data_IF_466244559360
#
_entry.id   IF_466244559360
#
_cell.length_a   1.000
_cell.length_b   1.000
_cell.length_c   1.000
_cell.angle_alpha   90.00
_cell.angle_beta   90.00
_cell.angle_gamma   90.00
#
_symmetry.space_group_name_H-M   'P 1'
#
loop_
_entity.id
_entity.type
_entity.pdbx_description
1 polymer ?
#
# COMPACT_ATOMS: atom_id res chain seq x y z
N UNK A 1 15.51 10.12 -5.50
CA UNK A 1 15.51 10.47 -4.22
C UNK A 1 14.19 11.04 -3.55
N UNK A 2 13.59 10.97 -4.18
CA UNK A 2 11.70 11.64 -3.06
C UNK A 2 11.66 10.72 -2.48
N UNK A 3 11.89 9.23 -2.73
CA UNK A 3 11.26 8.09 -1.69
C UNK A 3 12.32 8.32 -0.14
N UNK A 4 13.28 8.61 -0.14
CA UNK A 4 14.46 8.30 0.38
C UNK A 4 14.12 9.40 1.41
N UNK A 5 13.89 10.50 1.05
CA UNK A 5 13.61 11.91 1.86
C UNK A 5 11.97 11.57 2.57
N UNK A 6 11.52 10.46 2.36
CA UNK A 6 10.46 10.34 2.99
C UNK A 6 10.24 9.23 3.68
N UNK A 7 11.17 8.43 3.89
CA UNK A 7 11.48 7.01 4.59
C UNK A 7 11.18 6.20 4.12
N UNK A 8 11.35 5.66 2.34
CA UNK A 8 10.33 4.62 1.94
C UNK A 8 11.82 3.87 1.06
N UNK A 9 11.59 2.83 1.35
CA UNK A 9 12.54 2.06 0.10
C UNK A 9 11.64 1.44 -0.23
N UNK A 10 11.42 0.98 -1.71
CA UNK A 10 11.08 0.82 -3.00
C UNK A 10 11.56 0.22 -3.85
N UNK A 11 10.73 -1.40 -3.58
CA UNK A 11 11.44 -2.54 -4.06
C UNK A 11 11.90 -2.73 -5.51
N UNK A 12 11.18 -1.66 -6.25
CA UNK A 12 11.33 -1.46 -7.74
C UNK A 12 11.95 -1.18 -8.22
N UNK A 13 12.50 -0.08 -7.16
CA UNK A 13 13.39 1.21 -7.58
C UNK A 13 15.19 0.72 -7.97
N UNK A 14 15.58 0.82 -8.96
CA UNK A 14 16.76 0.25 -9.60
C UNK A 14 17.84 0.92 -8.55
N UNK A 15 17.65 2.52 -8.70
CA UNK A 15 18.53 3.51 -8.01
C UNK A 15 18.89 3.31 -6.65
N UNK A 16 17.84 2.58 -6.11
CA UNK A 16 17.54 2.35 -4.54
C UNK A 16 18.43 1.02 -4.52
N UNK A 17 18.23 0.17 -5.16
CA UNK A 17 18.97 -0.95 -5.41
C UNK A 17 20.55 -0.71 -5.68
N UNK A 18 20.99 -0.01 -6.38
CA UNK A 18 22.29 0.81 -6.53
C UNK A 18 23.30 0.92 -5.51
N UNK A 19 22.13 1.18 -4.30
CA UNK A 19 22.78 1.76 -2.63
C UNK A 19 23.37 0.30 -2.12
N UNK A 20 23.62 -0.84 -2.63
CA UNK A 20 23.39 -1.94 -1.51
C UNK A 20 24.17 -2.99 -2.75
N UNK A 21 24.88 -3.87 -1.88
CA UNK A 21 25.41 -5.08 -2.69
C UNK A 21 24.29 -5.91 -3.43
N UNK A 22 24.06 -6.54 -4.32
CA UNK A 22 23.66 -7.54 -5.20
C UNK A 22 22.89 -8.75 -3.68
N UNK A 23 23.89 -9.21 -3.10
CA UNK A 23 23.35 -9.85 -1.96
C UNK A 23 22.90 -9.27 -0.68
N UNK A 24 22.82 -7.90 -0.85
CA UNK A 24 22.04 -7.14 0.51
C UNK A 24 20.67 -6.72 -0.70
N UNK A 25 20.91 -6.00 -1.55
CA UNK A 25 19.68 -6.37 -2.38
C UNK A 25 18.25 -7.61 -2.11
N UNK A 26 19.18 -8.51 -2.48
CA UNK A 26 18.33 -9.79 -2.55
C UNK A 26 18.05 -10.67 -1.12
N UNK A 27 18.35 -10.32 -0.02
CA UNK A 27 17.78 -10.10 1.29
C UNK A 27 17.16 -9.45 1.53
N UNK A 28 16.95 -8.36 1.33
CA UNK A 28 16.25 -6.90 1.47
C UNK A 28 14.93 -7.92 0.76
N UNK A 29 14.97 -8.13 -0.20
CA UNK A 29 14.09 -8.24 -1.61
C UNK A 29 13.30 -9.38 -0.74
N UNK A 30 14.01 -10.71 -0.76
CA UNK A 30 13.03 -11.65 0.15
C UNK A 30 12.71 -11.77 1.38
N UNK A 31 13.25 -11.15 2.02
CA UNK A 31 12.28 -10.59 3.69
C UNK A 31 11.08 -9.95 3.43
N UNK A 32 11.19 -8.88 2.55
CA UNK A 32 9.99 -8.17 2.73
C UNK A 32 8.48 -8.72 1.75
N UNK A 33 9.23 -9.40 0.62
CA UNK A 33 8.74 -10.12 0.05
C UNK A 33 8.15 -11.24 0.66
N UNK A 34 8.43 -11.93 1.34
CA UNK A 34 7.98 -13.32 2.02
C UNK A 34 7.11 -12.39 3.08
N UNK A 35 6.77 -11.54 2.80
CA UNK A 35 5.33 -10.71 3.82
C UNK A 35 3.99 -11.48 3.10
N UNK A 36 3.64 -12.21 4.05
CA UNK A 36 2.14 -13.35 3.57
C UNK A 36 1.27 -12.16 2.70
N UNK A 37 0.77 -12.56 1.93
CA UNK A 37 -0.73 -12.14 1.48
C UNK A 37 -1.63 -13.12 1.52
N UNK A 38 -2.76 -12.94 1.85
CA UNK A 38 -4.03 -13.84 1.99
C UNK A 38 -4.15 -14.54 0.22
N UNK A 39 -4.34 -15.06 -0.48
CA UNK A 39 -4.84 -15.06 -1.88
C UNK A 39 -6.35 -15.63 -1.60
N UNK A 40 -7.26 -14.43 -2.36
CA UNK A 40 -8.15 -14.90 -2.55
C UNK A 40 -8.70 -16.14 -3.31
N UNK A 41 -9.80 -17.00 -2.78
CA UNK A 41 -10.22 -17.87 -3.60
C UNK A 41 -11.02 -17.76 -4.80
N UNK A 42 -10.40 -18.39 -5.63
CA UNK A 42 -10.92 -18.42 -7.11
C UNK A 42 -12.01 -19.51 -7.65
N UNK A 43 -12.98 -19.09 -7.82
CA UNK A 43 -14.08 -20.17 -8.17
C UNK A 43 -13.76 -21.00 -8.83
N UNK A 44 -13.57 -22.47 -9.13
CA UNK A 44 -13.26 -23.20 -10.15
C UNK A 44 -14.19 -23.32 -11.08
N UNK A 45 -15.72 -23.04 -10.88
CA UNK A 45 -17.08 -22.73 -12.18
C UNK A 45 -16.63 -21.77 -12.99
N UNK A 46 -16.37 -20.49 -12.31
CA UNK A 46 -15.76 -19.53 -12.75
C UNK A 46 -14.76 -19.64 -13.91
N UNK A 47 -14.10 -20.10 -13.32
CA UNK A 47 -12.33 -19.91 -14.20
C UNK A 47 -12.55 -21.34 -15.14
N UNK A 48 -13.51 -22.45 -15.13
CA UNK A 48 -13.68 -23.50 -16.19
C UNK A 48 -14.78 -22.54 -17.52
N UNK A 49 -15.41 -21.79 -16.86
CA UNK A 49 -16.59 -21.26 -17.94
C UNK A 49 -15.45 -20.13 -18.72
N UNK A 50 -14.51 -19.54 -18.24
CA UNK A 50 -13.71 -18.67 -18.87
C UNK A 50 -13.13 -19.69 -19.61
N UNK A 51 -12.11 -20.52 -19.28
CA UNK A 51 -11.86 -21.59 -19.95
C UNK A 51 -11.92 -21.92 -21.46
N UNK A 52 -13.27 -22.45 -20.95
CA UNK A 52 -14.31 -22.83 -22.76
C UNK A 52 -14.82 -21.72 -23.48
N UNK A 53 -14.50 -20.20 -22.62
CA UNK A 53 -14.87 -18.68 -23.28
C UNK A 53 -14.08 -18.67 -24.43
N UNK A 54 -12.44 -18.89 -23.81
CA UNK A 54 -11.10 -18.61 -24.44
C UNK A 54 -10.96 -19.67 -25.34
N UNK A 55 -11.17 -21.05 -25.36
CA UNK A 55 -11.54 -21.95 -26.55
C UNK A 55 -12.58 -21.79 -27.75
N UNK A 56 -13.64 -21.20 -27.24
CA UNK A 56 -14.34 -21.04 -28.53
C UNK A 56 -14.07 -19.73 -29.23
N UNK A 57 -13.39 -18.55 -28.67
CA UNK A 57 -12.92 -17.63 -28.94
C UNK A 57 -11.77 -17.80 -29.94
N UNK A 58 -10.99 -18.70 -29.84
CA UNK A 58 -10.16 -18.93 -30.37
C UNK A 58 -10.44 -19.75 -31.97
N UNK A 59 -11.22 -20.95 -31.54
CA UNK A 59 -11.72 -21.59 -32.53
C UNK A 59 -12.71 -20.73 -33.70
N UNK A 60 -13.40 -19.86 -32.89
CA UNK A 60 -14.31 -18.94 -34.14
C UNK A 60 -13.51 -17.63 -34.52
N UNK A 61 -12.43 -17.29 -34.07
CA UNK A 61 -11.44 -16.12 -34.72
C UNK A 61 -12.91 -14.96 -33.87
N UNK A 62 -13.88 -15.21 -32.83
CA UNK A 62 -14.35 -13.89 -32.75
C UNK A 62 -14.79 -14.46 -31.27
N UNK A 63 -15.07 -13.29 -30.11
CA UNK A 63 -15.96 -13.85 -29.00
C UNK A 63 -17.52 -14.02 -28.81
N UNK A 64 -18.15 -14.09 -29.99
CA UNK A 64 -19.65 -14.13 -30.08
C UNK A 64 -20.52 -15.09 -29.30
N UNK A 65 -19.51 -16.51 -29.47
CA UNK A 65 -19.89 -17.59 -29.07
C UNK A 65 -19.68 -18.06 -27.32
N UNK A 66 -18.31 -17.00 -27.29
CA UNK A 66 -18.25 -17.32 -25.62
C UNK A 66 -18.76 -16.44 -25.22
N UNK A 67 -19.54 -15.26 -25.44
CA UNK A 67 -20.12 -14.29 -24.81
C UNK A 67 -21.44 -15.16 -24.36
N UNK A 68 -21.93 -15.44 -25.31
CA UNK A 68 -23.43 -16.33 -25.59
C UNK A 68 -23.55 -17.43 -24.17
N UNK A 69 -22.35 -18.12 -24.39
CA UNK A 69 -21.77 -19.28 -23.78
C UNK A 69 -22.02 -18.55 -21.96
N UNK A 70 -21.27 -17.85 -21.62
CA UNK A 70 -21.13 -16.94 -20.38
C UNK A 70 -22.52 -16.58 -20.05
N UNK A 71 -23.28 -15.74 -21.35
CA UNK A 71 -24.69 -15.10 -20.98
C UNK A 71 -25.52 -16.03 -20.06
N UNK A 72 -25.61 -17.23 -20.91
CA UNK A 72 -26.31 -18.60 -20.44
C UNK A 72 -26.12 -18.95 -19.16
N UNK A 73 -24.66 -19.03 -18.87
CA UNK A 73 -24.14 -19.48 -17.65
C UNK A 73 -24.53 -18.49 -16.58
N UNK A 74 -24.23 -17.51 -17.03
CA UNK A 74 -25.19 -16.26 -15.90
C UNK A 74 -26.55 -16.22 -15.76
N UNK A 75 -27.49 -16.05 -16.51
CA UNK A 75 -29.18 -16.11 -16.40
C UNK A 75 -29.45 -17.25 -15.84
N UNK A 76 -28.61 -18.80 -15.92
CA UNK A 76 -28.79 -19.88 -15.24
C UNK A 76 -28.43 -19.66 -14.09
N UNK A 77 -27.26 -18.74 -13.73
CA UNK A 77 -26.96 -18.61 -11.97
C UNK A 77 -27.92 -17.28 -11.06
N UNK A 78 -28.76 -16.91 -11.85
CA UNK A 78 -29.50 -15.41 -11.44
C UNK A 78 -29.20 -15.66 -9.91
N UNK A 79 -29.63 -16.38 -9.34
CA UNK A 79 -29.87 -16.75 -7.48
C UNK A 79 -28.37 -16.51 -7.08
N UNK A 80 -27.14 -16.75 -7.43
CA UNK A 80 -25.81 -16.27 -7.48
C UNK A 80 -25.22 -15.79 -8.12
N UNK A 81 -25.75 -13.94 -6.87
CA UNK A 81 -25.14 -12.68 -6.91
C UNK A 81 -23.51 -12.78 -7.14
N UNK A 82 -22.96 -13.62 -6.44
CA UNK A 82 -21.59 -12.96 -6.51
C UNK A 82 -21.12 -13.36 -8.06
N UNK A 83 -21.52 -14.71 -8.38
CA UNK A 83 -20.93 -15.59 -9.45
C UNK A 83 -21.80 -14.83 -10.76
N UNK A 84 -22.99 -14.61 -10.65
CA UNK A 84 -23.36 -12.92 -11.92
C UNK A 84 -22.30 -12.03 -12.33
N UNK A 85 -22.40 -11.48 -11.12
CA UNK A 85 -21.20 -10.54 -11.30
C UNK A 85 -19.89 -11.03 -11.86
N UNK A 86 -19.13 -11.93 -11.09
CA UNK A 86 -17.95 -12.08 -11.98
C UNK A 86 -18.06 -12.56 -13.35
N UNK A 87 -19.17 -12.96 -13.63
CA UNK A 87 -19.40 -13.67 -14.87
C UNK A 87 -19.66 -12.46 -15.99
N UNK A 88 -20.08 -11.48 -15.58
CA UNK A 88 -20.48 -9.81 -16.45
C UNK A 88 -19.11 -9.07 -16.32
N UNK A 89 -18.01 -9.25 -15.66
CA UNK A 89 -16.86 -8.81 -15.36
C UNK A 89 -16.16 -9.62 -16.72
N UNK A 90 -16.05 -10.95 -16.91
CA UNK A 90 -15.22 -11.77 -17.92
C UNK A 90 -16.56 -11.67 -18.92
N UNK A 91 -18.12 -11.09 -19.36
CA UNK A 91 -18.13 -10.48 -20.39
C UNK A 91 -17.93 -9.59 -20.81
N UNK A 92 -17.79 -8.63 -20.41
CA UNK A 92 -16.99 -7.15 -20.16
C UNK A 92 -15.62 -7.38 -21.31
N UNK A 93 -14.57 -8.35 -20.54
CA UNK A 93 -13.81 -8.84 -21.26
C UNK A 93 -13.47 -8.42 -22.43
N UNK A 94 -14.40 -9.31 -22.73
CA UNK A 94 -14.08 -10.07 -24.41
C UNK A 94 -14.88 -8.94 -24.98
N UNK A 95 -15.70 -8.74 -24.79
CA UNK A 95 -16.61 -6.86 -25.42
C UNK A 95 -15.31 -6.32 -25.48
N UNK A 96 -14.61 -6.04 -24.88
CA UNK A 96 -13.34 -5.05 -24.97
C UNK A 96 -12.52 -5.95 -26.21
N UNK A 97 -11.86 -7.07 -25.75
CA UNK A 97 -11.04 -7.49 -26.57
C UNK A 97 -11.32 -7.64 -27.99
N UNK A 98 -12.75 -7.85 -28.23
CA UNK A 98 -12.97 -8.08 -29.30
C UNK A 98 -13.68 -6.64 -30.12
N UNK A 99 -14.21 -5.51 -29.59
CA UNK A 99 -14.58 -4.31 -29.86
C UNK A 99 -13.51 -3.01 -30.10
N UNK A 100 -12.72 -3.11 -28.66
CA UNK A 100 -11.52 -2.10 -28.75
C UNK A 100 -10.59 -2.19 -29.49
N UNK A 101 -10.13 -2.67 -30.98
CA UNK A 101 -8.89 -3.36 -31.63
C UNK A 101 -8.11 -2.23 -31.56
N UNK A 102 -8.80 -0.38 -32.10
CA UNK A 102 -7.59 0.20 -32.17
C UNK A 102 -6.73 0.38 -30.83
N UNK A 103 -7.37 0.28 -29.68
CA UNK A 103 -7.27 0.43 -28.73
C UNK A 103 -5.85 0.08 -28.03
N UNK A 104 -6.26 -1.23 -28.48
CA UNK A 104 -5.29 -2.66 -27.63
C UNK A 104 -4.10 -2.91 -28.57
N UNK A 105 -4.36 -2.70 -30.14
CA UNK A 105 -3.15 -2.38 -30.87
C UNK A 105 -2.56 -1.61 -30.59
N UNK A 106 -3.01 -0.44 -30.68
CA UNK A 106 -2.33 0.90 -30.20
C UNK A 106 -1.16 0.78 -28.99
N UNK A 107 -2.05 0.26 -27.51
CA UNK A 107 -0.93 0.21 -26.66
C UNK A 107 -0.18 -0.67 -26.74
N UNK A 108 -0.41 -1.85 -26.81
CA UNK A 108 0.81 -3.17 -27.95
C UNK A 108 2.08 -2.60 -28.75
N UNK A 109 1.49 -2.33 -29.67
CA UNK A 109 2.68 -2.01 -30.66
C UNK A 109 2.63 -0.87 -31.15
N UNK A 110 1.61 0.08 -31.10
CA UNK A 110 1.25 1.47 -31.87
C UNK A 110 2.63 2.48 -31.71
N UNK A 111 3.33 3.23 -32.62
CA UNK A 111 3.57 4.59 -33.13
C UNK A 111 3.27 5.24 -32.01
N UNK A 112 4.59 6.06 -31.58
CA UNK A 112 4.18 7.19 -30.86
C UNK A 112 2.80 8.29 -31.21
N UNK A 113 2.66 8.51 -32.22
CA UNK A 113 1.79 9.13 -33.00
C UNK A 113 0.59 8.97 -32.91
N UNK A 114 0.17 7.23 -32.96
CA UNK A 114 -0.54 6.59 -33.06
C UNK A 114 -1.06 7.02 -30.47
N UNK A 115 -0.13 6.39 -30.05
CA UNK A 115 -0.18 6.21 -28.80
C UNK A 115 -0.43 8.08 -28.28
N UNK A 116 -0.50 9.31 -29.25
CA UNK A 116 -1.03 10.47 -28.78
C UNK A 116 -2.26 10.82 -29.31
N UNK A 117 -3.28 9.59 -29.79
CA UNK A 117 -4.10 9.65 -29.60
C UNK A 117 -5.26 9.54 -28.86
N UNK A 118 -4.51 8.16 -27.79
CA UNK A 118 -4.98 8.08 -26.95
C UNK A 118 -4.78 8.69 -25.29
N UNK A 119 -6.01 8.60 -24.45
CA UNK A 119 -5.63 9.50 -23.27
C UNK A 119 -5.59 8.63 -22.36
N UNK A 120 -5.13 8.93 -21.04
CA UNK A 120 -5.15 8.01 -19.57
C UNK A 120 -6.73 7.86 -19.50
N UNK A 121 -7.44 8.14 -19.72
CA UNK A 121 -8.95 8.38 -19.74
C UNK A 121 -9.30 7.21 -20.28
N UNK A 122 -9.27 6.85 -21.31
CA UNK A 122 -9.44 5.90 -22.46
C UNK A 122 -8.87 4.60 -22.05
N UNK A 123 -7.64 4.51 -21.37
CA UNK A 123 -7.17 3.47 -20.74
C UNK A 123 -7.93 2.71 -19.71
N UNK A 124 -8.20 3.80 -18.87
CA UNK A 124 -8.99 3.39 -17.40
C UNK A 124 -10.39 2.95 -17.85
N UNK A 125 -11.30 4.09 -18.30
CA UNK A 125 -12.30 3.18 -18.31
C UNK A 125 -12.94 2.53 -19.24
N UNK A 126 -11.96 2.21 -20.74
CA UNK A 126 -12.61 1.01 -21.28
C UNK A 126 -11.75 -0.31 -20.71
N UNK A 127 -10.31 -0.01 -20.00
CA UNK A 127 -10.23 -1.45 -19.96
C UNK A 127 -9.91 -2.03 -18.13
N UNK A 128 -9.83 -0.60 -17.76
CA UNK A 128 -9.32 -1.26 -16.17
C UNK A 128 -10.43 -0.95 -15.24
N UNK A 129 -11.57 0.04 -15.39
CA UNK A 129 -12.46 0.72 -14.73
C UNK A 129 -13.44 -0.62 -14.51
N UNK A 130 -14.14 -0.85 -15.71
CA UNK A 130 -15.09 -2.13 -15.65
C UNK A 130 -14.62 -3.24 -14.70
N UNK A 131 -13.54 -4.04 -14.69
CA UNK A 131 -13.14 -5.04 -13.53
C UNK A 131 -12.67 -4.26 -12.19
N UNK A 132 -12.04 -3.02 -11.77
CA UNK A 132 -11.81 -2.95 -10.44
C UNK A 132 -13.31 -2.62 -10.35
N UNK A 133 -14.12 -1.89 -10.60
CA UNK A 133 -15.75 -1.83 -10.67
C UNK A 133 -16.29 -2.64 -10.24
N UNK A 134 -16.31 -3.93 -11.33
CA UNK A 134 -16.52 -4.87 -10.66
C UNK A 134 -16.42 -5.81 -9.89
N UNK A 135 -15.33 -5.88 -9.68
CA UNK A 135 -14.79 -6.80 -8.71
C UNK A 135 -15.40 -5.78 -7.06
N UNK A 136 -15.19 -4.95 -6.79
CA UNK A 136 -15.58 -3.79 -6.03
C UNK A 136 -16.99 -3.81 -5.56
N UNK A 137 -18.02 -3.97 -6.79
CA UNK A 137 -19.40 -4.15 -6.36
C UNK A 137 -19.99 -5.37 -5.80
N UNK A 138 -18.87 -6.38 -5.75
CA UNK A 138 -19.29 -8.32 -5.06
C UNK A 138 -19.89 -7.90 -3.98
N UNK A 139 -18.99 -7.36 -3.47
CA UNK A 139 -19.67 -7.30 -1.61
C UNK A 139 -20.28 -5.62 -1.28
N UNK A 140 -19.94 -4.61 -2.08
CA UNK A 140 -20.22 -3.17 -2.73
C UNK A 140 -19.79 -2.69 -0.92
N UNK A 141 -18.64 -2.78 -0.41
CA UNK A 141 -18.37 -2.44 0.46
C UNK A 141 -17.30 -1.52 0.66
N UNK A 142 -16.47 -1.42 -0.90
CA UNK A 142 -15.65 -0.23 -1.09
C UNK A 142 -16.18 0.07 -2.17
N UNK A 143 -15.42 1.59 -2.51
CA UNK A 143 -15.78 2.52 -3.78
C UNK A 143 -14.75 3.10 -4.19
N UNK A 144 -15.03 3.27 -5.51
CA UNK A 144 -13.82 3.54 -6.62
C UNK A 144 -14.04 4.90 -7.02
N UNK A 145 -13.04 5.98 -6.80
CA UNK A 145 -13.07 6.91 -6.92
C UNK A 145 -12.33 7.14 -8.41
N UNK A 146 -12.10 8.04 -9.19
CA UNK A 146 -11.41 8.37 -10.43
C UNK A 146 -11.91 9.89 -10.88
N UNK A 147 -10.40 9.81 -11.57
CA UNK A 147 -10.30 11.56 -11.94
C UNK A 147 -8.84 12.25 -11.15
N UNK A 148 -8.93 13.20 -11.18
CA UNK A 148 -8.12 14.47 -10.64
C UNK A 148 -8.22 14.40 -8.97
N UNK A 149 -8.58 13.20 -8.23
CA UNK A 149 -8.91 13.33 -6.48
C UNK A 149 -7.64 13.33 -5.87
N UNK A 150 -8.04 13.74 -4.88
CA UNK A 150 -6.67 14.20 -3.83
C UNK A 150 -7.22 13.73 -2.13
N UNK A 151 -6.14 13.12 -2.07
CA UNK A 151 -5.96 13.08 -0.42
C UNK A 151 -6.01 14.13 0.61
N UNK A 152 -7.16 13.99 1.53
CA UNK A 152 -7.35 15.06 2.85
C UNK A 152 -5.90 14.67 3.62
N UNK A 153 -5.37 13.40 3.86
CA UNK A 153 -4.38 13.62 5.03
C UNK A 153 -2.99 13.96 4.47
N UNK A 154 -2.73 13.55 2.83
CA UNK A 154 -1.83 14.13 2.18
C UNK A 154 -1.81 15.31 1.95
N UNK A 155 -3.15 16.19 1.70
CA UNK A 155 -3.21 17.48 1.83
C UNK A 155 -2.76 18.39 3.20
N UNK A 156 -3.49 17.93 4.54
CA UNK A 156 -2.81 18.31 5.65
C UNK A 156 -1.77 18.12 5.85
N UNK A 157 -0.80 16.97 5.78
CA UNK A 157 0.49 16.81 5.98
C UNK A 157 1.60 17.80 5.00
N UNK A 158 1.13 17.97 3.86
CA UNK A 158 2.25 19.09 3.15
C UNK A 158 1.60 20.65 3.88
N UNK A 159 0.78 20.29 3.71
CA UNK A 159 0.15 22.58 4.50
C UNK A 159 0.88 22.25 5.63
N UNK A 160 1.30 21.19 6.68
CA UNK A 160 1.89 21.58 7.85
C UNK A 160 3.45 21.71 7.17
N UNK A 161 3.68 20.98 6.48
CA UNK A 161 5.27 21.12 5.69
C UNK A 161 5.50 22.69 5.21
N UNK A 162 4.24 23.29 4.23
CA UNK A 162 4.50 24.06 3.79
C UNK A 162 3.42 25.21 4.52
N UNK A 163 3.58 25.26 5.62
CA UNK A 163 2.52 26.57 6.61
C UNK A 163 2.24 28.02 6.00
N UNK A 164 3.60 28.25 5.14
CA UNK A 164 3.22 29.82 4.71
C UNK A 164 2.64 30.01 3.17
N UNK A 165 2.41 28.82 3.24
CA UNK A 165 2.03 29.14 1.49
C UNK A 165 0.43 28.64 1.50
N UNK A 166 -0.31 30.08 0.66
CA UNK A 166 -1.67 30.19 0.58
C UNK A 166 -2.33 28.95 -0.19
N UNK A 167 -2.07 28.56 -0.96
CA UNK A 167 -2.52 27.59 -1.85
C UNK A 167 -1.94 25.70 -1.76
N UNK A 168 -1.99 25.29 -0.64
CA UNK A 168 -1.52 23.38 -0.52
C UNK A 168 -2.57 22.88 -1.26
N UNK A 169 -2.28 21.79 -2.33
CA UNK A 169 -3.44 20.63 -1.96
C UNK A 169 -1.77 19.40 -2.33
N UNK A 170 -2.40 18.28 -1.75
CA UNK A 170 -1.64 17.04 -1.82
C UNK A 170 -1.56 16.58 -3.16
N UNK A 171 -0.62 15.65 -3.63
CA UNK A 171 -0.62 14.77 -4.84
C UNK A 171 -1.85 14.52 -5.26
N UNK A 172 -2.55 15.15 -6.42
CA UNK A 172 -3.66 14.96 -7.25
C UNK A 172 -3.12 13.61 -7.61
N UNK A 173 -4.28 12.48 -7.55
CA UNK A 173 -4.00 11.17 -7.65
C UNK A 173 -5.27 10.39 -8.36
N UNK A 174 -4.88 9.50 -9.88
CA UNK A 174 -5.67 9.46 -10.80
C UNK A 174 -6.77 8.24 -9.99
N UNK A 175 -6.70 7.58 -9.63
CA UNK A 175 -7.81 6.77 -8.70
C UNK A 175 -7.56 6.30 -6.97
N UNK A 176 -8.90 6.06 -6.20
CA UNK A 176 -8.58 5.64 -5.19
C UNK A 176 -9.58 4.26 -5.02
N UNK A 177 -9.55 3.82 -3.86
CA UNK A 177 -10.63 2.79 -3.46
C UNK A 177 -10.88 2.88 -2.25
N UNK A 178 -11.65 3.46 -1.39
CA UNK A 178 -12.10 3.44 0.00
C UNK A 178 -13.06 3.09 0.41
N UNK A 179 -13.43 3.06 1.90
CA UNK A 179 -14.09 2.47 2.23
C UNK A 179 -14.97 4.17 3.26
N UNK A 180 -16.06 3.95 3.27
CA UNK A 180 -17.08 4.87 3.92
C UNK A 180 -17.64 4.45 5.02
N UNK A 181 -16.94 5.02 6.33
CA UNK A 181 -17.43 4.92 7.68
C UNK A 181 -18.56 6.08 7.73
N UNK A 182 -19.95 5.73 8.22
CA UNK A 182 -20.48 6.82 8.69
C UNK A 182 -20.43 8.18 7.58
N UNK A 183 -19.80 9.47 8.34
CA UNK A 183 -19.56 10.24 7.32
C UNK A 183 -18.22 10.37 6.52
N UNK A 184 -17.34 9.74 6.87
CA UNK A 184 -15.57 9.77 7.01
C UNK A 184 -15.57 8.51 5.54
N UNK A 185 -14.79 9.45 4.70
CA UNK A 185 -14.10 8.80 3.75
C UNK A 185 -12.54 8.07 3.86
N UNK A 186 -12.73 6.78 4.10
CA UNK A 186 -11.25 6.22 4.28
C UNK A 186 -10.29 5.48 3.34
N UNK A 187 -9.24 5.65 2.87
CA UNK A 187 -8.06 5.14 1.48
C UNK A 187 -8.18 4.34 1.95
N UNK A 188 -7.80 3.04 1.14
CA UNK A 188 -7.23 1.84 1.88
C UNK A 188 -6.37 1.61 -0.12
N UNK A 189 -6.40 2.36 -0.87
CA UNK A 189 -5.66 2.43 -2.16
C UNK A 189 -5.38 3.72 -2.90
N UNK A 190 -4.16 4.06 -3.39
CA UNK A 190 -3.77 5.20 -3.97
C UNK A 190 -3.56 4.47 -5.36
N UNK A 191 -3.96 5.18 -6.98
CA UNK A 191 -3.47 4.38 -7.97
C UNK A 191 -3.38 5.46 -8.96
N UNK A 192 -2.21 5.66 -9.63
CA UNK A 192 -2.08 6.28 -11.28
C UNK A 192 -1.60 5.75 -12.37
N UNK A 193 -2.41 6.38 -13.44
CA UNK A 193 -2.16 5.96 -14.61
C UNK A 193 -1.37 6.76 -15.88
N UNK A 194 -0.66 5.66 -16.55
CA UNK A 194 0.11 6.10 -17.82
C UNK A 194 -0.10 5.72 -19.20
N UNK A 195 0.01 5.90 -20.03
CA UNK A 195 -0.02 5.36 -21.42
C UNK A 195 1.19 4.17 -21.66
N UNK A 196 1.73 3.96 -20.68
CA UNK A 196 3.04 3.19 -21.08
C UNK A 196 3.86 3.51 -22.47
N UNK A 197 5.10 3.57 -22.40
CA UNK A 197 6.32 3.58 -23.18
C UNK A 197 6.75 5.27 -23.48
N UNK A 198 5.82 5.95 -23.70
CA UNK A 198 6.12 7.41 -24.19
C UNK A 198 7.21 7.77 -22.97
N UNK A 199 7.25 8.25 -22.18
CA UNK A 199 8.33 8.80 -20.95
C UNK A 199 8.40 8.17 -19.86
N UNK A 200 9.33 7.20 -19.76
CA UNK A 200 9.93 6.66 -18.63
C UNK A 200 10.23 7.34 -17.01
N UNK A 201 10.59 8.79 -17.39
CA UNK A 201 10.96 9.56 -16.47
C UNK A 201 9.11 10.09 -15.93
N UNK A 202 7.95 10.25 -16.63
CA UNK A 202 7.08 10.53 -16.13
C UNK A 202 6.42 8.74 -15.71
N UNK A 203 6.70 7.81 -15.76
CA UNK A 203 6.41 6.73 -15.10
C UNK A 203 6.83 6.62 -13.77
N UNK A 204 8.42 6.81 -13.69
CA UNK A 204 8.93 6.79 -12.54
C UNK A 204 8.75 8.27 -11.74
N UNK A 205 8.43 8.96 -12.11
CA UNK A 205 7.78 10.57 -11.23
C UNK A 205 6.15 9.98 -10.61
N UNK A 206 5.75 9.77 -11.35
CA UNK A 206 4.17 9.23 -10.87
C UNK A 206 4.35 7.75 -10.00
N UNK A 207 5.15 6.92 -10.12
CA UNK A 207 5.33 5.94 -9.14
C UNK A 207 5.73 6.30 -7.70
N UNK A 208 7.09 7.37 -7.84
CA UNK A 208 7.42 7.74 -6.62
C UNK A 208 6.41 8.89 -5.89
N UNK A 209 5.47 9.58 -6.21
CA UNK A 209 4.32 9.80 -6.17
C UNK A 209 3.61 9.21 -5.61
N UNK A 210 2.74 8.06 -6.66
CA UNK A 210 2.21 7.02 -5.97
C UNK A 210 2.16 6.42 -4.66
N UNK A 211 3.97 5.91 -4.35
CA UNK A 211 4.12 5.17 -2.96
C UNK A 211 4.15 6.49 -1.81
N UNK A 212 4.33 7.57 -1.83
CA UNK A 212 4.09 8.34 -1.08
C UNK A 212 2.49 8.54 -0.57
N UNK A 213 1.86 8.37 -1.26
CA UNK A 213 0.15 8.40 -1.30
C UNK A 213 -0.17 7.51 -0.17
N UNK A 214 0.45 5.81 -1.11
CA UNK A 214 0.91 4.78 -0.13
C UNK A 214 1.16 4.85 1.44
N UNK A 215 1.75 5.69 1.56
CA UNK A 215 2.58 5.48 2.61
C UNK A 215 1.25 6.83 3.71
N UNK A 216 1.01 8.00 3.26
CA UNK A 216 0.25 8.82 3.84
C UNK A 216 -1.16 7.83 4.38
N UNK A 217 -1.30 7.52 3.15
CA UNK A 217 -2.93 6.03 3.59
C UNK A 217 -2.42 5.27 4.41
N UNK A 218 -1.29 5.16 4.41
CA UNK A 218 -0.99 3.73 5.74
C UNK A 218 -1.09 4.46 6.98
N UNK A 219 -0.55 5.79 6.96
CA UNK A 219 -0.24 6.69 8.42
C UNK A 219 -1.85 6.95 8.78
N UNK A 220 -2.74 7.21 8.08
CA UNK A 220 -4.17 7.09 8.33
C UNK A 220 -4.49 6.20 9.21
N UNK A 221 -4.06 4.93 7.96
CA UNK A 221 -4.84 3.60 8.97
C UNK A 221 -4.22 3.45 10.49
N UNK A 222 -3.19 3.66 10.60
CA UNK A 222 -2.81 3.82 11.78
C UNK A 222 -3.45 4.53 12.98
N UNK A 223 -3.18 5.78 12.31
CA UNK A 223 -3.47 6.91 13.27
C UNK A 223 -5.23 6.64 13.72
N UNK A 224 -6.22 5.46 13.05
CA UNK A 224 -7.81 5.47 12.95
C UNK A 224 -7.89 3.95 14.10
N UNK A 225 -6.90 3.27 14.00
CA UNK A 225 -6.48 2.00 15.01
C UNK A 225 -5.57 2.41 15.91
N UNK A 226 -5.48 3.27 16.64
CA UNK A 226 -4.81 3.88 17.59
C UNK A 226 -3.43 3.39 18.10
N UNK A 227 -2.93 3.70 16.71
CA UNK A 227 -1.26 4.02 16.42
C UNK A 227 -0.64 2.98 17.86
N UNK A 228 -1.39 1.67 17.59
CA UNK A 228 -0.53 0.53 17.91
C UNK A 228 0.34 -0.65 16.54
N UNK A 229 1.36 -1.30 16.91
CA UNK A 229 2.15 -2.12 16.01
C UNK A 229 0.98 -3.06 15.60
N UNK A 230 0.89 -3.10 14.39
CA UNK A 230 -0.10 -4.28 13.87
C UNK A 230 0.12 -4.47 12.44
N UNK A 231 0.56 -5.68 12.21
CA UNK A 231 1.25 -6.51 10.78
C UNK A 231 0.46 -6.59 10.38
N UNK A 232 -0.82 -6.25 10.17
CA UNK A 232 -2.19 -6.70 9.30
C UNK A 232 -2.42 -5.46 8.84
N UNK A 233 -2.07 -4.21 9.42
CA UNK A 233 -2.14 -2.82 8.26
C UNK A 233 -1.00 -2.50 7.54
N UNK A 234 -1.69 -2.45 6.11
CA UNK A 234 -0.66 -1.89 5.16
C UNK A 234 -1.90 -1.12 4.08
N UNK A 235 -1.25 -0.65 3.09
CA UNK A 235 -2.16 0.60 2.16
C UNK A 235 -1.62 -0.38 0.78
N UNK A 236 -2.81 -0.12 -0.09
CA UNK A 236 -2.48 -0.54 -1.40
C UNK A 236 -2.22 0.39 -2.52
N UNK A 237 -1.35 0.03 -3.71
CA UNK A 237 -1.11 0.67 -4.72
C UNK A 237 -0.95 0.12 -5.97
N UNK A 238 -2.08 0.66 -6.94
CA UNK A 238 -2.00 0.46 -8.40
C UNK A 238 -1.63 1.25 -9.23
N UNK A 239 -0.88 0.97 -10.41
CA UNK A 239 0.38 1.67 -11.19
C UNK A 239 -0.22 0.95 -12.24
N UNK A 240 -1.20 1.91 -13.17
CA UNK A 240 -1.55 1.28 -14.33
C UNK A 240 -0.66 2.24 -15.68
N UNK A 241 0.13 1.26 -16.59
CA UNK A 241 1.02 1.67 -17.87
C UNK A 241 0.41 1.25 -19.06
N UNK A 242 -0.59 1.67 -19.67
CA UNK A 242 -1.75 1.14 -20.64
C UNK A 242 -1.95 -0.13 -20.36
N UNK A 243 -1.49 -1.27 -20.86
CA UNK A 243 -1.74 -3.07 -20.81
C UNK A 243 -1.47 -3.36 -19.21
N UNK A 244 -0.19 -3.21 -18.93
CA UNK A 244 0.46 -3.52 -17.59
C UNK A 244 -0.10 -3.03 -16.58
N UNK A 245 -0.14 -3.74 -15.40
CA UNK A 245 -0.81 -3.38 -14.15
C UNK A 245 0.37 -3.89 -13.26
N UNK A 246 0.38 -2.72 -12.24
CA UNK A 246 1.20 -3.29 -11.09
C UNK A 246 0.68 -3.17 -9.96
N UNK A 247 0.10 -4.00 -8.67
CA UNK A 247 -0.13 -3.88 -7.54
C UNK A 247 0.75 -3.88 -6.92
N UNK A 248 0.87 -3.22 -5.79
CA UNK A 248 1.85 -2.72 -4.24
C UNK A 248 1.41 -3.05 -3.19
N UNK A 249 2.06 -3.11 -2.20
CA UNK A 249 1.32 -2.53 -0.94
C UNK A 249 2.40 -1.69 0.12
N UNK A 250 2.05 -1.09 0.29
CA UNK A 250 2.94 -0.10 1.46
C UNK A 250 2.97 -0.79 3.16
N UNK A 251 4.08 -1.19 3.62
CA UNK A 251 4.51 -1.54 5.15
C UNK A 251 5.41 -0.37 5.64
N UNK A 252 4.67 -0.68 6.93
CA UNK A 252 5.71 0.05 7.69
C UNK A 252 5.99 -0.81 8.83
N UNK A 253 7.84 -0.24 8.76
CA UNK A 253 8.48 -1.39 9.24
C UNK A 253 9.37 -0.93 10.69
N UNK A 254 9.93 -1.30 11.60
CA UNK A 254 10.41 -1.13 12.66
C UNK A 254 11.84 0.09 12.29
N UNK A 255 11.62 1.37 13.37
CA UNK A 255 12.14 2.44 13.02
C UNK A 255 12.00 3.08 12.25
N UNK A 256 10.43 3.33 11.48
CA UNK A 256 10.09 4.28 11.13
C UNK A 256 10.39 3.99 9.24
N UNK A 257 11.55 2.73 9.08
CA UNK A 257 11.14 2.32 7.33
C UNK A 257 9.80 2.22 6.83
N UNK A 258 9.40 2.58 5.80
CA UNK A 258 8.40 2.45 4.97
C UNK A 258 9.08 1.82 4.18
N UNK A 259 7.99 0.52 3.55
CA UNK A 259 8.71 -0.56 1.90
C UNK A 259 7.41 -0.58 1.41
N UNK A 260 7.57 -0.20 0.27
CA UNK A 260 6.70 -0.37 -0.99
C UNK A 260 7.08 -1.91 -1.36
N UNK A 261 6.34 -2.80 -1.60
CA UNK A 261 6.57 -4.40 -1.97
C UNK A 261 5.81 -4.67 -3.19
N UNK A 262 6.26 -4.42 -4.05
CA UNK A 262 5.51 -5.62 -5.57
C UNK A 262 4.78 -6.91 -5.09
N UNK A 263 3.26 -6.77 -5.56
CA UNK A 263 2.73 -7.89 -5.10
C UNK A 263 2.04 -9.18 -6.49
N UNK A 264 1.55 -7.87 -6.98
CA UNK A 264 1.37 -8.40 -8.72
C UNK A 264 1.49 -7.83 -9.75
N UNK A 265 2.05 -8.14 -10.60
CA UNK A 265 2.40 -7.59 -12.27
C UNK A 265 1.62 -8.98 -13.24
N UNK A 266 0.69 -7.65 -13.84
CA UNK A 266 -0.30 -8.36 -15.00
C UNK A 266 -0.41 -7.90 -16.17
N UNK A 267 -0.72 -7.99 -17.28
CA UNK A 267 -0.69 -7.73 -18.63
C UNK A 267 -2.52 -7.74 -19.05
N UNK A 268 -3.36 -7.12 -19.06
CA UNK A 268 -4.41 -7.41 -20.35
C UNK A 268 -4.74 -7.70 -21.36
N UNK A 269 -5.24 -8.68 -21.63
CA UNK A 269 -5.24 -9.15 -22.92
C UNK A 269 -5.47 -8.00 -24.60
N UNK A 270 -4.68 -8.74 -24.57
CA UNK A 270 -4.24 -7.69 -26.00
C UNK A 270 -5.28 -7.76 -26.91
N UNK A 271 -5.70 -9.21 -27.60
CA UNK A 271 -6.12 -9.72 -28.57
C UNK A 271 -7.22 -10.83 -27.77
N UNK A 272 -7.63 -11.69 -29.05
CA UNK A 272 -8.33 -12.97 -28.73
C UNK A 272 -7.38 -14.14 -28.16
N UNK A 273 -6.35 -14.49 -28.44
CA UNK A 273 -5.33 -15.45 -28.50
C UNK A 273 -4.63 -14.99 -27.22
N UNK A 274 -4.14 -13.72 -26.69
CA UNK A 274 -4.23 -13.35 -25.12
C UNK A 274 -5.15 -13.72 -23.71
N UNK A 275 -6.02 -14.05 -23.94
CA UNK A 275 -7.21 -14.25 -22.95
C UNK A 275 -7.20 -15.53 -22.46
N UNK A 276 -5.88 -16.17 -22.41
CA UNK A 276 -5.36 -17.05 -21.00
C UNK A 276 -4.46 -16.23 -19.99
N UNK A 277 -4.28 -15.05 -20.52
CA UNK A 277 -3.99 -14.22 -19.57
C UNK A 277 -4.08 -13.64 -18.33
N UNK A 278 -5.90 -13.42 -18.64
CA UNK A 278 -6.27 -12.98 -17.67
C UNK A 278 -6.65 -13.82 -16.58
N UNK A 279 -5.95 -15.18 -16.24
CA UNK A 279 -6.47 -16.40 -15.15
C UNK A 279 -5.25 -14.78 -14.11
N UNK A 280 -4.16 -14.90 -14.41
CA UNK A 280 -3.34 -13.96 -12.99
C UNK A 280 -3.96 -12.76 -12.77
N UNK A 281 -4.28 -11.87 -13.79
CA UNK A 281 -4.74 -10.73 -13.70
C UNK A 281 -5.66 -10.90 -13.18
N UNK A 282 -6.91 -11.32 -12.96
CA UNK A 282 -8.32 -11.81 -12.18
C UNK A 282 -8.25 -11.97 -10.92
N UNK A 283 -6.82 -13.34 -10.75
CA UNK A 283 -6.44 -13.82 -9.39
C UNK A 283 -5.84 -12.85 -8.56
N UNK A 284 -5.08 -11.62 -9.41
CA UNK A 284 -4.27 -10.60 -8.48
C UNK A 284 -5.24 -9.39 -8.38
N UNK A 285 -6.53 -8.88 -9.00
CA UNK A 285 -6.91 -7.75 -8.58
C UNK A 285 -8.15 -8.42 -7.53
N UNK A 286 -8.70 -9.57 -7.68
CA UNK A 286 -9.41 -10.51 -6.49
C UNK A 286 -8.86 -10.28 -5.30
N UNK A 287 -7.49 -10.93 -5.05
CA UNK A 287 -6.43 -10.95 -3.92
C UNK A 287 -6.71 -9.43 -3.45
N UNK A 288 -6.28 -8.43 -4.24
CA UNK A 288 -6.23 -7.23 -3.68
C UNK A 288 -7.33 -6.55 -3.21
N UNK A 289 -8.39 -6.44 -3.60
CA UNK A 289 -9.90 -6.11 -3.69
C UNK A 289 -10.42 -6.60 -2.06
N UNK A 290 -9.93 -8.25 -2.27
CA UNK A 290 -10.82 -8.48 -0.70
C UNK A 290 -9.90 -8.29 0.21
N UNK A 291 -8.43 -8.44 -0.13
CA UNK A 291 -7.69 -8.19 0.88
C UNK A 291 -7.75 -6.16 1.46
N UNK A 292 -8.34 -5.35 0.90
CA UNK A 292 -8.76 -4.32 0.89
C UNK A 292 -10.04 -4.40 1.92
N UNK A 293 -11.37 -5.18 1.81
CA UNK A 293 -12.20 -5.25 2.15
C UNK A 293 -11.95 -5.88 3.52
N UNK A 294 -10.74 -6.94 3.71
CA UNK A 294 -10.84 -7.18 4.94
C UNK A 294 -10.47 -5.91 6.01
N UNK A 295 -9.36 -5.49 5.54
CA UNK A 295 -8.38 -4.54 6.58
C UNK A 295 -9.80 -3.18 6.72
N UNK A 296 -10.86 -2.82 5.76
CA UNK A 296 -11.94 -2.17 5.94
C UNK A 296 -12.63 -2.32 6.97
N UNK A 297 -12.64 -3.66 7.61
CA UNK A 297 -13.44 -4.36 8.67
C UNK A 297 -12.56 -4.47 9.82
N UNK A 298 -11.40 -4.59 9.62
CA UNK A 298 -10.10 -4.36 10.82
C UNK A 298 -10.52 -2.87 11.26
N UNK A 299 -10.19 -1.93 9.70
CA UNK A 299 -10.83 -0.22 10.44
C UNK A 299 -11.95 -0.22 11.61
N UNK A 300 -12.67 -0.63 10.76
CA UNK A 300 -14.62 -0.43 11.61
C UNK A 300 -14.31 -1.02 12.78
N UNK A 301 -14.05 -2.07 13.06
CA UNK A 301 -13.87 -2.85 14.59
C UNK A 301 -13.13 -1.68 15.43
N UNK A 302 -12.13 -0.59 15.26
CA UNK A 302 -11.06 -0.21 15.88
C UNK A 302 -11.88 0.46 16.03
N UNK A 303 -12.09 1.35 14.61
CA UNK A 303 -13.77 2.63 14.94
C UNK A 303 -14.32 2.52 16.11
N UNK A 304 -15.27 1.26 16.30
CA UNK A 304 -16.48 1.10 16.86
C UNK A 304 -16.06 0.93 18.17
N UNK A 305 -14.85 -0.07 18.75
CA UNK A 305 -14.20 -0.23 19.83
C UNK A 305 -14.20 1.14 20.49
N UNK A 306 -13.14 2.54 19.75
CA UNK A 306 -12.94 3.31 20.44
C UNK A 306 -14.07 4.19 20.42
N UNK A 307 -15.49 4.34 19.89
CA UNK A 307 -16.56 4.96 20.13
C UNK A 307 -17.22 4.24 21.71
N UNK A 308 -17.14 3.39 21.69
CA UNK A 308 -17.59 2.41 22.45
C UNK A 308 -17.03 3.31 23.78
N UNK A 309 -16.13 3.12 24.16
CA UNK A 309 -14.76 3.44 24.83
C UNK A 309 -15.24 5.17 25.48
N UNK A 310 -15.10 6.07 24.39
CA UNK A 310 -15.70 7.10 24.69
C UNK A 310 -16.61 7.47 25.27
N UNK A 311 -18.20 7.10 24.74
CA UNK A 311 -19.17 6.58 25.57
C UNK A 311 -19.02 6.29 26.82
N UNK A 312 -18.56 4.90 26.80
CA UNK A 312 -18.23 4.73 28.50
C UNK A 312 -17.78 5.30 29.47
N UNK A 313 -17.00 6.16 29.01
CA UNK A 313 -15.91 7.39 29.81
C UNK A 313 -16.51 8.63 30.29
N UNK A 314 -17.45 8.98 28.88
CA UNK A 314 -18.36 9.99 29.18
C UNK A 314 -19.95 9.46 29.89
N UNK A 315 -19.90 8.70 30.37
CA UNK A 315 -21.00 7.90 31.29
C UNK A 315 -20.07 7.28 32.70
N UNK A 316 -18.85 7.28 32.87
CA UNK A 316 -18.42 7.36 33.83
C UNK A 316 -18.02 8.63 34.53
N UNK A 317 -18.29 9.66 33.70
CA UNK A 317 -17.64 10.86 34.03
C UNK A 317 -19.00 11.64 34.44
N UNK A 318 -20.22 11.29 34.01
CA UNK A 318 -21.32 11.70 34.76
C UNK A 318 -22.37 10.98 36.24
N UNK A 319 -21.32 9.64 36.56
CA UNK A 319 -21.53 8.96 37.29
C UNK A 319 -20.41 9.31 38.86
N UNK A 320 -20.88 10.06 39.82
CA UNK A 320 -19.10 10.38 40.62
C UNK A 320 -19.45 8.98 41.20
N UNK A 321 -18.28 8.77 40.97
CA UNK A 321 -17.21 8.05 42.01
C UNK A 321 -16.27 7.32 42.19
N UNK A 322 -14.32 7.52 42.48
CA UNK A 322 -14.09 6.50 43.02
C UNK A 322 -12.98 5.35 42.42
N UNK A 323 -11.87 5.59 42.08
CA UNK A 323 -10.88 4.13 42.82
C UNK A 323 -10.67 3.12 41.52
N UNK A 324 -9.39 3.20 40.87
CA UNK A 324 -8.18 2.46 41.38
C UNK A 324 -6.99 2.47 40.49
N UNK A 325 -6.25 3.70 40.43
CA UNK A 325 -4.83 3.46 39.30
C UNK A 325 -4.16 2.41 40.01
N UNK A 326 -4.60 1.10 39.46
CA UNK A 326 -3.42 -0.12 39.25
C UNK A 326 -4.06 -0.63 37.78
N UNK A 327 -3.44 -0.20 36.75
CA UNK A 327 -3.44 -0.63 35.70
C UNK A 327 -2.07 -1.17 34.98
N UNK A 328 -1.08 -1.76 35.58
CA UNK A 328 0.01 -2.12 34.43
C UNK A 328 0.50 -1.81 33.30
N UNK A 329 0.55 -1.24 32.96
CA UNK A 329 1.02 -0.81 31.95
C UNK A 329 2.25 -1.53 30.97
N UNK A 330 1.88 -3.03 30.22
CA UNK A 330 2.35 -2.69 29.44
C UNK A 330 2.47 -1.86 28.24
N UNK A 331 3.33 -1.02 28.35
CA UNK A 331 4.07 -0.18 27.17
C UNK A 331 3.83 -0.77 25.88
N UNK A 332 2.23 -0.94 25.83
CA UNK A 332 2.21 -1.27 24.32
C UNK A 332 3.21 -0.39 23.16
N UNK A 333 4.81 -0.71 22.49
CA UNK A 333 5.34 0.47 21.35
C UNK A 333 4.32 0.80 20.61
N UNK A 334 4.23 2.23 20.93
CA UNK A 334 3.32 2.96 20.07
C UNK A 334 3.89 3.74 18.90
N UNK A 335 3.41 3.48 17.68
CA UNK A 335 3.65 3.65 16.34
C UNK A 335 4.32 5.02 16.05
N UNK A 336 3.63 6.15 16.75
CA UNK A 336 3.36 7.07 16.53
C UNK A 336 4.62 7.60 17.24
N UNK A 337 5.89 7.02 17.65
CA UNK A 337 7.49 7.19 17.94
C UNK A 337 8.12 6.83 17.01
N UNK A 338 7.28 5.99 15.71
CA UNK A 338 8.54 5.89 14.73
C UNK A 338 7.81 5.83 13.54
N UNK A 339 6.34 6.45 13.55
CA UNK A 339 5.98 7.09 11.94
C UNK A 339 6.76 8.21 11.55
N UNK A 340 7.31 8.26 9.92
CA UNK A 340 8.61 9.14 9.65
C UNK A 340 7.31 10.22 8.91
N UNK A 341 7.14 11.62 8.82
CA UNK A 341 6.58 12.52 8.06
C UNK A 341 7.26 12.28 6.69
N UNK A 342 6.21 12.56 5.68
CA UNK A 342 6.38 12.65 4.05
C UNK A 342 7.14 13.94 3.22
N UNK A 343 8.11 13.77 2.53
CA UNK A 343 8.51 14.65 1.67
C UNK A 343 7.95 14.96 0.50
N UNK A 344 6.85 16.50 0.09
CA UNK A 344 6.25 17.24 -0.74
C UNK A 344 7.32 17.69 -1.60
N UNK A 345 6.58 17.93 -2.60
CA UNK A 345 7.56 18.90 -3.78
C UNK A 345 6.62 20.69 -3.28
N UNK A 346 7.14 21.34 -2.94
CA UNK A 346 7.02 22.39 -2.82
C UNK A 346 5.89 22.90 -3.74
N UNK A 347 5.05 24.01 -3.37
CA UNK A 347 4.04 24.74 -4.11
C UNK A 347 4.80 25.60 -5.69
N UNK A 348 3.61 25.26 -6.80
CA UNK A 348 3.90 25.55 -8.29
C UNK A 348 4.79 26.80 -8.03
N UNK A 349 5.99 26.55 -9.23
CA UNK A 349 6.68 28.07 -9.20
C UNK A 349 7.78 28.26 -7.85
N UNK A 350 7.54 27.42 -6.90
CA UNK A 350 8.29 27.63 -5.82
C UNK A 350 9.47 26.70 -5.43
N UNK A 351 10.04 25.89 -6.19
CA UNK A 351 10.50 24.89 -6.06
C UNK A 351 12.40 25.26 -5.26
N UNK A 352 12.69 26.60 -5.10
CA UNK A 352 13.45 26.92 -4.36
C UNK A 352 13.32 26.80 -2.45
N UNK A 353 11.98 26.65 -2.34
CA UNK A 353 11.29 26.59 -0.99
C UNK A 353 11.42 25.11 -0.43
N UNK A 354 11.28 24.46 -1.35
CA UNK A 354 11.90 22.56 -0.76
C UNK A 354 12.18 22.53 0.88
N UNK A 355 11.83 21.76 1.69
CA UNK A 355 12.14 21.64 3.18
C UNK A 355 12.23 20.29 3.61
N UNK A 356 13.06 19.95 4.45
CA UNK A 356 13.37 18.49 4.61
C UNK A 356 12.23 18.36 5.48
N UNK A 357 11.49 17.57 5.71
CA UNK A 357 10.20 17.13 6.67
C UNK A 357 11.14 16.88 8.35
N UNK A 358 10.97 17.99 9.49
CA UNK A 358 10.94 17.87 10.35
C UNK A 358 10.93 16.52 11.41
N UNK A 359 12.23 15.96 11.91
CA UNK A 359 12.31 14.46 12.35
C UNK A 359 11.72 13.44 11.37
N UNK A 360 12.25 13.98 10.11
CA UNK A 360 12.62 12.57 8.83
C UNK A 360 13.72 11.44 9.77
N UNK A 361 14.38 11.49 10.50
CA UNK A 361 15.31 10.81 11.60
C UNK A 361 14.59 10.15 12.87
N UNK A 362 13.39 10.54 12.89
CA UNK A 362 13.02 10.20 13.98
C UNK A 362 12.76 11.06 15.04
N UNK A 363 12.39 11.20 16.45
CA UNK A 363 12.67 12.45 17.67
C UNK A 363 14.03 11.57 18.45
N UNK A 364 14.84 12.45 18.79
CA UNK A 364 15.46 11.94 19.34
C UNK A 364 15.07 11.51 21.40
N UNK A 365 15.03 10.23 21.56
CA UNK A 365 14.42 10.30 22.85
C UNK A 365 14.70 11.08 23.74
N UNK A 366 13.89 11.98 24.06
CA UNK A 366 13.90 12.56 25.37
C UNK A 366 14.56 12.23 26.70
N UNK A 367 16.18 11.79 26.72
CA UNK A 367 16.90 10.96 27.93
C UNK A 367 15.76 11.79 29.30
N UNK A 368 14.48 11.28 29.55
CA UNK A 368 14.14 11.26 30.86
C UNK A 368 14.61 11.45 31.83
N UNK A 369 14.77 12.19 32.64
CA UNK A 369 15.37 12.35 33.62
C UNK A 369 14.93 11.07 34.62
N UNK A 370 15.45 10.03 34.83
CA UNK A 370 15.29 9.99 36.15
C UNK A 370 15.49 10.21 37.14
N UNK A 371 14.42 10.59 37.29
CA UNK A 371 14.45 10.94 38.71
C UNK A 371 14.59 10.03 39.91
N UNK A 372 15.62 9.93 40.30
CA UNK A 372 16.14 9.54 41.50
C UNK A 372 15.00 8.54 42.36
N UNK A 373 15.54 7.51 41.74
CA UNK A 373 14.71 5.70 42.69
C UNK A 373 16.29 5.70 43.12
N UNK A 374 15.72 6.18 45.01
CA UNK A 374 17.03 5.66 46.06
C UNK A 374 17.52 4.53 45.65
N UNK A 375 18.53 4.09 45.53
CA UNK A 375 19.56 3.37 45.77
C UNK A 375 19.50 2.45 46.99
N UNK A 376 18.61 1.37 47.28
CA UNK A 376 19.18 0.20 48.06
C UNK A 376 19.96 -0.59 47.49
N UNK A 377 21.21 -0.15 48.09
CA UNK A 377 22.20 -1.55 47.67
C UNK A 377 21.96 -2.97 47.92
N UNK A 378 22.11 -3.66 46.67
CA UNK A 378 23.57 -4.59 46.78
C UNK A 378 24.27 -5.29 45.68
N UNK A 379 25.55 -5.17 46.18
CA UNK A 379 26.71 -5.90 45.55
C UNK A 379 27.14 -5.98 44.13
N UNK A 380 28.29 -5.08 43.64
CA UNK A 380 29.08 -5.57 42.86
C UNK A 380 29.10 -5.85 41.67
N UNK A 381 29.22 -5.41 40.85
CA UNK A 381 29.07 -5.77 39.10
C UNK A 381 30.16 -4.71 38.41
N UNK A 382 30.89 -4.72 37.51
CA UNK A 382 32.20 -4.14 37.26
C UNK A 382 31.90 -2.82 35.87
N UNK A 383 32.16 -1.58 36.35
CA UNK A 383 31.61 -0.29 35.34
C UNK A 383 32.54 -0.72 33.99
N UNK A 384 31.90 -1.27 33.34
CA UNK A 384 32.38 -1.12 31.06
C UNK A 384 31.72 0.03 30.82
N UNK A 385 32.75 1.44 31.12
CA UNK A 385 32.59 2.54 30.08
C UNK A 385 32.17 1.83 28.48
N UNK A 386 31.32 2.60 27.33
CA UNK A 386 31.66 1.95 26.16
C UNK A 386 32.99 2.46 25.36
N UNK A 387 33.46 1.95 24.90
CA UNK A 387 34.24 2.51 23.35
C UNK A 387 33.79 3.46 22.69
N UNK A 388 34.80 4.30 21.80
CA UNK A 388 34.36 5.00 20.57
C UNK A 388 33.41 4.77 19.55
N UNK A 389 32.98 2.95 19.43
CA UNK A 389 32.09 2.56 18.58
C UNK A 389 31.25 2.21 19.43
N UNK A 390 30.65 2.21 20.57
CA UNK A 390 29.64 2.16 21.22
C UNK A 390 29.38 0.42 22.37
N UNK A 391 30.48 0.17 21.69
CA UNK A 391 30.78 -1.61 22.44
C UNK A 391 31.39 -1.08 23.86
N UNK A 392 30.36 -2.41 24.82
CA UNK A 392 31.08 -2.29 26.14
C UNK A 392 31.16 -4.21 26.56
N UNK A 393 32.00 -4.26 27.43
CA UNK A 393 32.00 -5.90 27.68
C UNK A 393 30.59 -5.95 28.93
N UNK A 394 30.14 -6.91 28.81
CA UNK A 394 28.99 -7.91 29.90
C UNK A 394 28.65 -9.27 29.63
N UNK A 395 29.85 -9.53 31.32
CA UNK A 395 29.61 -10.94 31.24
C UNK A 395 30.84 -12.00 29.98
N UNK A 396 31.89 -11.33 30.23
CA UNK A 396 33.08 -11.71 28.94
C UNK A 396 32.18 -11.75 27.20
N UNK A 397 31.01 -11.00 27.13
CA UNK A 397 30.69 -10.60 25.85
C UNK A 397 30.32 -9.27 25.48
N UNK A 398 30.68 -8.84 24.17
CA UNK A 398 30.49 -7.77 23.98
C UNK A 398 29.06 -7.20 23.48
N UNK A 399 28.80 -6.15 24.17
CA UNK A 399 27.36 -5.54 23.60
C UNK A 399 27.37 -4.42 23.21
N UNK A 400 26.81 -3.31 22.11
CA UNK A 400 26.76 -2.33 21.32
C UNK A 400 25.70 -1.61 22.13
N UNK A 401 25.62 -0.52 22.68
CA UNK A 401 24.29 0.34 23.05
C UNK A 401 23.60 1.04 22.36
N UNK A 402 23.60 0.96 20.67
CA UNK A 402 22.55 1.17 20.02
C UNK A 402 21.83 0.45 19.53
N UNK A 403 22.87 -1.38 19.80
CA UNK A 403 22.11 -2.76 19.39
C UNK A 403 22.08 -3.99 20.40
N UNK A 404 21.04 -3.76 21.39
CA UNK A 404 21.93 -4.52 22.49
C UNK A 404 21.85 -5.52 22.31
N UNK A 405 20.90 -6.18 21.34
CA UNK A 405 20.47 -7.40 21.06
C UNK A 405 21.09 -8.36 20.24
N UNK A 406 22.34 -7.77 19.85
CA UNK A 406 23.43 -8.07 19.27
C UNK A 406 24.58 -8.24 20.52
N UNK A 407 24.85 -9.61 20.31
CA UNK A 407 25.80 -10.13 21.24
C UNK A 407 26.89 -10.59 20.69
N UNK A 408 28.14 -10.58 21.22
CA UNK A 408 29.71 -11.13 20.19
C UNK A 408 30.25 -12.01 21.37
N UNK A 409 30.79 -12.80 20.78
CA UNK A 409 31.87 -13.23 21.78
C UNK A 409 33.43 -12.79 21.67
N UNK A 410 33.78 -11.82 21.23
CA UNK A 410 35.15 -11.13 21.28
C UNK A 410 34.39 -9.77 20.15
N UNK A 411 35.55 -8.66 20.97
CA UNK A 411 35.61 -7.39 20.06
C UNK A 411 35.21 -7.79 18.76
N UNK A 412 34.58 -6.69 17.90
CA UNK A 412 34.15 -6.83 16.20
C UNK A 412 35.36 -6.21 15.71
N UNK A 413 36.24 -5.32 16.52
CA UNK A 413 37.11 -4.11 16.00
C UNK A 413 38.31 -4.43 16.38
N UNK A 414 38.38 -5.63 17.24
CA UNK A 414 40.34 -6.52 17.95
C UNK A 414 40.25 -7.30 16.46
N UNK A 415 41.31 -7.11 15.99
CA UNK A 415 41.95 -8.10 14.63
C UNK A 415 42.82 -8.41 14.88
N UNK A 416 43.24 -10.10 15.57
CA UNK A 416 44.33 -10.89 15.87
C UNK A 416 45.95 -10.53 15.09
#
# INVERSE_FOLDING_TARGET
MACGLSSILNLTCTSQKQLFTDEEWNQLATRFTSIAIRYAPVDKKLMTNWALACGFSRSDGNAFRAMNHLTLTRTANFGNTSLYQKLMIMENILLTVQNESFLLSTLNEGTLSQLKKISEVDIFFKLWSPIINGLINVNKRLRLKSGDTVNLVSTAAKKQLYSEAQQVIGFKIDIRIVYDFEDEEIDLCAGEISKGTLNNAKVWHDDSKLIREGKDILNQLYDLCGNRENNELYSWSIQISGLQCVVSTQHLCSNGLYVSVPRFDFVFPKNLSSLDELDNMYKGLLTAIEDMERRSYLVENFLKQNQEQEQSNLTNVLGFNQFNDEDTSKVEEDVYSYKRPSWYTPPREERYKSVIPVHLFGRKRSATTISSISLSNPTTANNTVPDEYGFYECDGKYKNIEFPDLIFDTHPHQHE
#
